data_IF_816314276281
#
_entry.id   IF_816314276281
#
_cell.length_a   1.000
_cell.length_b   1.000
_cell.length_c   1.000
_cell.angle_alpha   90.00
_cell.angle_beta   90.00
_cell.angle_gamma   90.00
#
_symmetry.space_group_name_H-M   'P 1'
#
loop_
_entity.id
_entity.type
_entity.pdbx_description
1 polymer ?
#
# COMPACT_ATOMS: atom_id res chain seq x y z
N UNK A 1 -19.36 12.74 -38.18
CA UNK A 1 -19.36 13.52 -37.26
C UNK A 1 -19.92 12.65 -35.64
N UNK A 2 -18.67 12.39 -34.81
CA UNK A 2 -18.98 11.26 -34.33
C UNK A 2 -20.04 11.69 -32.68
N UNK A 3 -21.00 11.08 -32.33
CA UNK A 3 -21.84 11.32 -31.29
C UNK A 3 -21.38 10.48 -30.24
N UNK A 4 -21.93 11.23 -28.89
CA UNK A 4 -21.38 10.45 -27.52
C UNK A 4 -21.46 9.10 -27.65
N UNK A 5 -22.54 8.25 -28.48
CA UNK A 5 -22.81 6.83 -28.49
C UNK A 5 -21.53 5.85 -28.96
N UNK A 6 -20.86 6.89 -29.72
CA UNK A 6 -19.80 5.77 -30.05
C UNK A 6 -18.36 5.49 -29.24
N UNK A 7 -18.04 6.43 -28.81
CA UNK A 7 -17.59 7.06 -27.51
C UNK A 7 -17.87 5.72 -26.37
N UNK A 8 -18.22 5.11 -26.27
CA UNK A 8 -19.38 4.10 -25.27
C UNK A 8 -19.26 2.68 -25.87
N UNK A 9 -18.26 2.72 -26.76
CA UNK A 9 -18.20 1.29 -27.81
C UNK A 9 -16.72 0.85 -26.73
N UNK A 10 -17.29 -0.20 -26.16
CA UNK A 10 -16.03 -1.18 -26.20
C UNK A 10 -14.92 -1.11 -26.39
N UNK A 11 -14.83 -0.77 -28.24
CA UNK A 11 -13.66 -0.41 -28.76
C UNK A 11 -12.59 -0.03 -28.04
N UNK A 12 -12.50 1.00 -27.25
CA UNK A 12 -11.59 1.84 -25.93
C UNK A 12 -11.00 0.46 -25.58
N UNK A 13 -11.81 -0.52 -24.84
CA UNK A 13 -11.17 -1.94 -23.91
C UNK A 13 -10.58 -2.70 -24.77
N UNK A 14 -10.94 -3.26 -25.99
CA UNK A 14 -10.68 -4.28 -26.69
C UNK A 14 -9.72 -3.80 -28.05
N UNK A 15 -9.37 -2.60 -28.37
CA UNK A 15 -8.39 -2.65 -29.30
C UNK A 15 -7.14 -1.54 -28.78
N UNK A 16 -7.24 -0.82 -27.44
CA UNK A 16 -6.00 -0.34 -26.78
C UNK A 16 -5.34 -0.97 -25.69
N UNK A 17 -6.10 -1.89 -25.18
CA UNK A 17 -5.62 -2.77 -24.21
C UNK A 17 -5.25 -4.16 -23.91
N UNK A 18 -4.00 -4.72 -24.36
CA UNK A 18 -3.69 -5.68 -24.35
C UNK A 18 -3.63 -6.14 -22.93
N UNK A 19 -4.34 -7.06 -22.66
CA UNK A 19 -4.27 -7.57 -20.84
C UNK A 19 -3.15 -8.46 -21.01
N UNK A 20 -1.81 -8.06 -19.95
CA UNK A 20 -0.98 -8.73 -19.65
C UNK A 20 -1.35 -9.40 -18.91
N UNK A 21 -0.45 -11.47 -19.22
CA UNK A 21 -1.14 -12.73 -18.09
C UNK A 21 -1.13 -12.37 -17.17
N UNK A 22 -1.96 -12.63 -16.09
CA UNK A 22 -1.82 -12.48 -14.58
C UNK A 22 -0.78 -13.49 -14.48
N UNK A 23 0.10 -12.94 -12.90
CA UNK A 23 1.15 -13.70 -12.22
C UNK A 23 0.87 -14.93 -12.06
N UNK A 24 1.19 -15.74 -12.70
CA UNK A 24 1.22 -17.24 -12.25
C UNK A 24 2.19 -17.44 -10.86
N UNK A 25 1.41 -18.28 -9.82
CA UNK A 25 1.60 -18.87 -8.51
C UNK A 25 1.99 -20.39 -8.18
N UNK A 26 2.87 -20.83 -7.55
CA UNK A 26 2.91 -21.87 -6.67
C UNK A 26 2.15 -22.14 -5.27
N UNK A 27 2.21 -21.32 -4.51
CA UNK A 27 1.71 -21.14 -3.33
C UNK A 27 1.62 -19.69 -2.21
N UNK A 28 1.87 -18.58 -2.99
CA UNK A 28 1.68 -17.08 -3.00
C UNK A 28 2.43 -16.24 -3.96
N UNK A 29 1.49 -15.26 -3.64
CA UNK A 29 1.48 -13.75 -4.93
C UNK A 29 2.34 -12.79 -3.97
N UNK A 30 3.07 -12.76 -3.24
CA UNK A 30 3.75 -11.66 -2.63
C UNK A 30 3.19 -10.58 -2.04
N UNK A 31 2.18 -10.75 -2.23
CA UNK A 31 1.28 -9.17 -1.73
C UNK A 31 0.17 -9.90 -0.79
N UNK A 32 -0.29 -9.33 0.25
CA UNK A 32 -1.48 -9.51 1.13
C UNK A 32 -2.61 -9.03 0.66
N UNK A 33 -2.90 -8.47 -0.41
CA UNK A 33 -4.24 -8.16 -1.46
C UNK A 33 -4.32 -9.14 -2.64
N UNK A 34 -3.53 -10.16 -2.88
CA UNK A 34 -3.64 -11.51 -3.67
C UNK A 34 -3.94 -12.80 -3.00
N UNK A 35 -4.24 -13.58 -3.61
CA UNK A 35 -4.15 -15.43 -3.23
C UNK A 35 -4.21 -15.76 -4.50
N UNK A 36 -3.36 -17.01 -4.24
CA UNK A 36 -3.28 -18.11 -5.29
C UNK A 36 -4.22 -18.80 -5.42
N UNK A 37 -5.41 -18.24 -6.52
CA UNK A 37 -6.30 -19.38 -7.20
C UNK A 37 -6.07 -20.34 -7.97
N UNK A 38 -6.16 -21.77 -7.24
CA UNK A 38 -6.13 -23.05 -8.18
C UNK A 38 -7.67 -23.86 -8.50
N UNK A 39 -8.49 -22.98 -7.97
CA UNK A 39 -9.89 -23.87 -8.24
C UNK A 39 -10.13 -23.50 -9.77
N UNK A 40 -9.57 -23.00 -10.93
CA UNK A 40 -10.07 -22.52 -11.87
C UNK A 40 -9.00 -22.70 -13.12
N UNK A 41 -7.80 -23.94 -12.54
CA UNK A 41 -6.61 -24.57 -13.51
C UNK A 41 -5.61 -23.88 -12.86
N UNK A 42 -4.66 -23.48 -14.11
CA UNK A 42 -3.34 -22.98 -14.10
C UNK A 42 -3.36 -22.09 -13.02
N UNK A 43 -2.60 -22.67 -11.83
CA UNK A 43 -2.43 -21.36 -10.58
C UNK A 43 -2.09 -20.11 -11.14
N UNK A 44 -2.88 -19.31 -10.71
CA UNK A 44 -2.94 -17.88 -10.68
C UNK A 44 -2.91 -16.83 -9.53
N UNK A 45 -2.18 -15.85 -9.44
CA UNK A 45 -2.72 -14.54 -8.87
C UNK A 45 -3.93 -14.03 -9.06
N UNK A 46 -5.11 -13.14 -8.16
CA UNK A 46 -5.99 -12.51 -7.66
C UNK A 46 -6.02 -12.25 -6.68
N UNK A 47 -7.19 -10.94 -7.17
CA UNK A 47 -6.89 -10.26 -5.49
C UNK A 47 -8.40 -10.56 -4.99
N UNK A 48 -7.76 -10.71 -3.54
CA UNK A 48 -8.33 -10.93 -2.43
C UNK A 48 -10.27 -9.70 -2.37
N UNK A 49 -11.05 -10.81 -1.91
CA UNK A 49 -12.43 -10.02 -1.64
C UNK A 49 -12.32 -9.28 -0.17
N UNK A 50 -13.14 -8.12 -0.38
CA UNK A 50 -13.11 -7.17 1.01
C UNK A 50 -14.37 -7.91 1.75
N UNK A 51 -14.00 -7.51 3.48
CA UNK A 51 -15.05 -8.14 4.11
C UNK A 51 -16.86 -8.09 3.57
N UNK A 52 -17.50 -8.55 3.84
CA UNK A 52 -18.85 -8.46 2.83
C UNK A 52 -19.13 -8.36 1.72
N UNK A 53 -17.74 -8.90 0.81
CA UNK A 53 -17.93 -9.22 -0.65
C UNK A 53 -18.65 -11.05 -0.59
N UNK A 54 -18.63 -11.17 -1.75
CA UNK A 54 -18.78 -12.65 -2.78
C UNK A 54 -17.28 -13.71 -2.54
N UNK A 55 -17.99 -15.08 -2.02
CA UNK A 55 -16.44 -15.32 -2.31
C UNK A 55 -16.97 -16.91 -2.11
N UNK A 56 -17.99 -17.27 -2.99
CA UNK A 56 -18.67 -18.61 -3.32
C UNK A 56 -17.79 -19.08 -4.62
N UNK A 57 -17.53 -20.27 -4.03
CA UNK A 57 -16.23 -21.28 -4.81
C UNK A 57 -15.12 -21.34 -4.94
N UNK A 58 -14.55 -20.67 -3.65
CA UNK A 58 -13.58 -20.60 -3.58
C UNK A 58 -13.76 -20.59 -1.46
N UNK A 59 -14.37 -21.51 -1.05
CA UNK A 59 -14.84 -21.82 -0.04
C UNK A 59 -13.48 -22.32 0.83
N UNK A 60 -12.33 -22.92 0.33
CA UNK A 60 -11.62 -23.57 0.79
C UNK A 60 -10.14 -22.56 0.48
N UNK A 61 -9.88 -21.53 -0.08
CA UNK A 61 -8.51 -20.60 -0.42
C UNK A 61 -8.56 -19.61 0.01
N UNK A 62 -7.59 -18.81 0.18
CA UNK A 62 -7.60 -18.17 1.25
C UNK A 62 -8.13 -16.57 0.23
N UNK A 63 -9.53 -16.35 -0.13
CA UNK A 63 -10.12 -15.29 -1.14
C UNK A 63 -10.30 -13.85 0.04
N UNK A 64 -10.29 -14.41 0.81
CA UNK A 64 -10.91 -13.33 2.00
C UNK A 64 -9.61 -12.45 2.28
N UNK A 65 -10.09 -11.30 2.58
CA UNK A 65 -8.75 -9.89 3.16
C UNK A 65 -8.98 -9.87 4.57
N UNK A 66 -8.57 -10.43 5.40
CA UNK A 66 -8.60 -10.52 6.47
C UNK A 66 -9.84 -11.16 7.18
N UNK A 67 -10.67 -11.72 6.42
CA UNK A 67 -11.50 -12.94 7.11
C UNK A 67 -11.67 -13.58 6.35
N UNK A 68 -12.37 -15.04 6.79
CA UNK A 68 -13.50 -15.98 6.21
C UNK A 68 -14.22 -16.23 5.59
N UNK A 69 -14.17 -17.42 4.28
CA UNK A 69 -15.53 -17.09 3.46
C UNK A 69 -16.84 -18.20 4.22
N UNK A 70 -17.51 -17.56 4.66
CA UNK A 70 -18.19 -18.11 5.62
C UNK A 70 -19.85 -17.77 4.70
N UNK A 71 -20.47 -18.92 3.62
CA UNK A 71 -22.40 -18.37 3.45
C UNK A 71 -21.65 -17.79 2.49
N UNK A 72 -20.59 -18.17 2.06
CA UNK A 72 -20.67 -16.93 0.43
C UNK A 72 -19.95 -16.05 0.39
N UNK A 73 -19.47 -15.47 1.58
CA UNK A 73 -19.54 -14.00 2.12
C UNK A 73 -17.95 -13.96 2.80
N UNK A 74 -17.32 -12.77 2.56
CA UNK A 74 -16.05 -12.89 3.30
C UNK A 74 -16.77 -12.01 4.96
N UNK A 75 -16.55 -12.81 6.34
CA UNK A 75 -17.04 -12.01 7.62
C UNK A 75 -15.63 -11.86 8.13
N UNK A 76 -15.22 -11.33 9.14
CA UNK A 76 -14.53 -10.76 9.97
C UNK A 76 -13.62 -12.01 10.43
N UNK A 77 -13.02 -12.81 10.52
CA UNK A 77 -11.98 -13.77 11.24
C UNK A 77 -10.55 -13.99 10.36
N UNK A 78 -10.03 -14.77 11.84
CA UNK A 78 -8.76 -15.71 11.15
C UNK A 78 -9.00 -16.77 10.33
N UNK A 79 -8.51 -16.61 9.01
CA UNK A 79 -8.51 -17.71 8.00
C UNK A 79 -7.87 -18.75 8.75
N UNK A 80 -8.87 -19.78 8.70
CA UNK A 80 -7.94 -21.39 9.58
C UNK A 80 -7.21 -22.46 8.41
N UNK A 81 -7.20 -21.67 7.00
CA UNK A 81 -6.48 -22.07 6.11
C UNK A 81 -5.12 -21.39 5.98
N UNK A 82 -3.92 -22.39 7.00
CA UNK A 82 -3.08 -22.41 7.47
C UNK A 82 -2.43 -23.31 6.11
N UNK A 83 -1.39 -21.18 5.60
CA UNK A 83 0.01 -21.94 5.09
C UNK A 83 0.48 -21.87 6.61
N UNK A 84 1.70 -22.59 6.77
CA UNK A 84 2.13 -22.74 7.96
C UNK A 84 3.38 -22.09 8.10
N UNK A 85 3.41 -20.69 8.03
CA UNK A 85 4.35 -19.39 8.02
C UNK A 85 3.95 -18.54 8.83
N UNK A 86 3.72 -18.82 10.39
CA UNK A 86 3.66 -18.22 11.83
C UNK A 86 3.41 -19.05 12.52
N UNK A 87 4.53 -19.82 12.98
CA UNK A 87 4.79 -19.97 14.57
C UNK A 87 6.50 -20.11 14.54
N UNK A 88 6.90 -18.70 14.96
CA UNK A 88 8.35 -18.36 15.04
C UNK A 88 8.76 -18.65 16.61
N UNK A 89 8.67 -19.86 16.53
CA UNK A 89 9.59 -20.49 17.84
C UNK A 89 11.03 -19.37 18.10
N UNK A 90 11.01 -18.63 18.79
CA UNK A 90 12.19 -18.04 19.27
C UNK A 90 13.40 -18.78 19.31
N UNK A 91 14.11 -19.21 17.69
CA UNK A 91 15.48 -19.23 17.21
C UNK A 91 16.52 -18.29 18.31
N UNK A 92 17.49 -18.81 18.77
CA UNK A 92 19.23 -18.13 19.19
C UNK A 92 19.30 -17.05 18.29
N UNK A 93 20.41 -15.84 18.97
CA UNK A 93 19.98 -15.29 17.65
C UNK A 93 21.20 -15.25 16.63
N UNK A 94 20.85 -15.51 15.49
CA UNK A 94 21.94 -15.54 14.45
C UNK A 94 22.23 -14.06 13.80
N UNK A 95 23.95 -14.03 13.81
CA UNK A 95 24.05 -12.72 13.06
C UNK A 95 23.73 -12.51 12.04
N UNK A 96 23.18 -11.51 12.34
CA UNK A 96 21.93 -10.72 11.27
C UNK A 96 23.20 -10.76 10.19
N UNK A 97 22.38 -10.88 8.79
CA UNK A 97 22.90 -10.75 7.15
C UNK A 97 22.09 -9.17 7.30
N UNK A 98 22.92 -8.04 6.55
CA UNK A 98 22.31 -7.22 6.48
C UNK A 98 21.30 -6.84 5.97
N UNK A 99 19.91 -6.35 6.27
CA UNK A 99 18.75 -6.85 5.14
C UNK A 99 19.11 -6.18 3.76
N UNK A 100 18.49 -6.77 2.95
CA UNK A 100 18.63 -6.34 1.68
C UNK A 100 18.16 -5.06 1.36
N UNK A 101 19.36 -4.23 0.74
CA UNK A 101 18.60 -2.78 0.66
C UNK A 101 17.62 -2.93 -0.48
N UNK A 102 16.66 -3.42 -0.71
CA UNK A 102 14.93 -2.76 -1.41
C UNK A 102 14.94 -1.33 -1.53
N UNK A 103 15.10 -1.16 -2.99
CA UNK A 103 15.07 0.14 -3.30
C UNK A 103 13.44 1.00 -2.79
N UNK A 104 12.80 0.03 -2.41
CA UNK A 104 11.32 0.21 -2.72
C UNK A 104 10.96 0.63 -1.18
N UNK A 105 11.44 0.67 -0.16
CA UNK A 105 11.03 0.89 1.48
C UNK A 105 10.69 2.27 1.64
N UNK A 106 9.54 2.40 1.12
CA UNK A 106 8.52 3.73 1.10
C UNK A 106 7.92 3.76 2.39
N UNK A 107 7.29 5.07 3.01
CA UNK A 107 5.82 5.43 3.30
C UNK A 107 5.05 5.58 2.28
N UNK A 108 3.80 5.10 2.67
CA UNK A 108 2.18 5.72 1.74
C UNK A 108 1.98 6.72 2.56
N UNK A 109 2.00 6.39 3.93
CA UNK A 109 0.98 7.79 4.48
C UNK A 109 2.10 9.02 5.14
N UNK A 110 0.96 10.40 5.02
CA UNK A 110 2.36 11.41 5.73
C UNK A 110 2.28 11.02 7.45
N UNK A 111 3.51 11.59 7.89
CA UNK A 111 3.68 11.82 9.42
C UNK A 111 3.73 10.24 9.76
N UNK A 112 4.35 9.07 8.86
CA UNK A 112 4.88 7.86 9.20
C UNK A 112 5.57 8.05 10.71
N UNK A 113 6.78 8.92 10.45
CA UNK A 113 7.85 9.01 11.27
C UNK A 113 7.50 9.39 12.70
N UNK A 114 6.48 10.25 12.45
CA UNK A 114 5.50 11.09 13.84
C UNK A 114 4.61 9.82 14.79
N UNK A 115 3.98 8.96 13.92
CA UNK A 115 3.17 7.92 14.28
C UNK A 115 4.10 6.80 15.15
N UNK A 116 5.39 6.68 14.17
CA UNK A 116 6.08 5.54 14.59
C UNK A 116 6.50 6.03 16.14
N UNK A 117 7.52 7.19 16.68
CA UNK A 117 7.77 7.67 17.40
C UNK A 117 6.46 7.75 18.48
N UNK A 118 5.54 8.08 18.30
CA UNK A 118 4.33 7.53 19.04
C UNK A 118 4.05 6.34 19.59
N UNK A 119 4.78 4.80 19.17
CA UNK A 119 4.43 3.89 19.42
C UNK A 119 3.41 2.86 18.56
N UNK A 120 2.94 3.83 17.63
CA UNK A 120 1.49 3.29 16.40
C UNK A 120 2.20 2.09 15.85
N UNK A 121 3.56 1.68 16.05
CA UNK A 121 3.97 0.76 14.97
C UNK A 121 3.48 -0.96 16.07
N UNK A 122 3.48 -0.64 16.92
CA UNK A 122 3.12 -1.69 17.77
C UNK A 122 1.51 -1.46 18.40
N UNK A 123 1.07 -0.30 18.48
CA UNK A 123 -0.54 -0.38 18.68
C UNK A 123 -1.79 -0.48 17.31
N UNK A 124 -1.22 -0.66 16.52
CA UNK A 124 -1.53 -0.26 14.86
C UNK A 124 -1.28 -1.28 13.87
N UNK A 125 -0.28 -1.55 14.08
CA UNK A 125 0.51 -2.88 13.75
C UNK A 125 0.00 -2.97 11.50
N UNK A 126 -1.08 -3.18 11.88
CA UNK A 126 -1.99 -3.21 10.63
C UNK A 126 -1.85 -2.15 9.63
N UNK A 127 -2.43 -1.12 9.91
CA UNK A 127 -2.17 0.57 9.48
C UNK A 127 -0.67 0.82 9.46
N UNK A 128 -0.52 0.81 10.44
CA UNK A 128 1.49 1.16 10.14
C UNK A 128 2.41 0.36 9.23
N UNK A 129 1.94 -0.81 9.50
CA UNK A 129 2.80 -2.46 8.69
C UNK A 129 2.35 -1.76 7.18
N UNK A 130 1.37 -1.50 6.81
CA UNK A 130 1.21 -1.50 5.23
C UNK A 130 1.43 0.16 4.94
N UNK A 131 0.83 1.29 5.50
CA UNK A 131 1.19 2.58 4.90
C UNK A 131 2.54 3.13 5.99
N UNK A 132 3.59 2.46 6.89
CA UNK A 132 4.76 3.42 7.32
C UNK A 132 5.54 2.38 7.21
N UNK A 133 5.73 1.21 6.50
CA UNK A 133 6.84 -0.17 6.82
C UNK A 133 8.18 0.74 6.71
N UNK A 134 8.55 1.75 5.82
CA UNK A 134 10.19 2.74 6.36
C UNK A 134 10.13 3.02 7.85
N UNK A 135 8.85 3.61 8.22
CA UNK A 135 9.04 4.52 9.63
C UNK A 135 9.20 2.99 10.91
N UNK A 136 8.35 2.54 10.44
CA UNK A 136 7.68 0.51 11.47
C UNK A 136 9.30 0.05 11.54
N UNK A 137 10.11 0.23 10.50
CA UNK A 137 11.20 -0.91 10.06
C UNK A 137 10.87 -1.84 9.55
N UNK A 138 9.95 -2.12 9.06
CA UNK A 138 9.26 -3.22 8.34
C UNK A 138 10.21 -3.73 7.29
N UNK A 139 10.53 -2.74 6.50
CA UNK A 139 11.31 -2.76 5.49
C UNK A 139 12.86 -1.99 5.75
N UNK A 140 13.87 -1.83 4.67
CA UNK A 140 15.20 -0.85 4.85
C UNK A 140 15.47 0.16 4.40
N UNK A 141 14.74 1.17 4.46
CA UNK A 141 14.93 2.38 3.65
C UNK A 141 16.81 3.23 3.12
N UNK A 142 16.68 3.33 1.96
CA UNK A 142 18.24 3.62 1.70
C UNK A 142 18.23 5.36 2.03
N UNK A 143 17.29 5.68 2.42
CA UNK A 143 17.29 7.27 2.93
C UNK A 143 16.70 7.49 4.34
N UNK A 144 17.68 9.04 4.61
CA UNK A 144 17.24 9.47 6.04
C UNK A 144 16.17 9.54 6.53
N UNK A 145 15.22 8.52 7.11
CA UNK A 145 13.98 9.49 7.54
C UNK A 145 13.73 10.50 7.98
N UNK A 146 14.74 10.84 9.07
CA UNK A 146 15.07 12.16 9.51
C UNK A 146 15.11 13.66 9.21
N UNK A 147 15.63 13.04 7.90
CA UNK A 147 15.99 14.41 7.06
C UNK A 147 14.36 15.02 6.37
N UNK A 148 13.44 15.54 7.21
CA UNK A 148 12.38 16.51 6.42
C UNK A 148 12.45 17.36 5.21
N UNK A 149 13.38 17.57 4.99
CA UNK A 149 13.61 18.24 3.72
C UNK A 149 14.21 17.28 2.67
N UNK A 150 14.19 16.36 2.38
CA UNK A 150 14.67 16.06 1.43
C UNK A 150 14.10 15.07 0.39
N UNK A 151 14.44 14.48 -1.13
CA UNK A 151 14.04 13.30 -1.77
C UNK A 151 14.29 12.01 -1.42
N UNK A 152 13.37 11.19 -1.33
CA UNK A 152 13.16 10.03 -1.26
C UNK A 152 13.75 8.88 -1.92
N UNK A 153 13.43 9.73 -3.39
CA UNK A 153 13.87 8.78 -4.70
C UNK A 153 14.52 10.07 -5.40
N UNK A 154 15.80 9.38 -6.66
CA UNK A 154 15.98 9.67 -7.66
C UNK A 154 15.19 10.42 -8.17
N UNK A 155 13.93 9.45 -9.06
CA UNK A 155 12.68 10.10 -9.42
C UNK A 155 11.91 11.19 -9.26
N UNK A 156 11.95 11.53 -7.88
CA UNK A 156 11.21 12.90 -7.30
C UNK A 156 11.24 13.76 -8.37
N UNK A 157 12.03 14.86 -8.71
CA UNK A 157 12.01 15.72 -9.81
C UNK A 157 11.38 15.26 -11.00
N UNK A 158 11.59 14.09 -11.57
CA UNK A 158 10.78 13.33 -12.82
C UNK A 158 9.31 13.84 -12.53
N UNK A 159 8.75 13.17 -11.02
CA UNK A 159 7.08 12.65 -10.90
C UNK A 159 6.62 14.42 -10.64
N UNK A 160 7.53 14.94 -9.96
CA UNK A 160 7.36 17.10 -10.06
C UNK A 160 6.78 17.50 -11.26
N UNK A 161 8.13 17.68 -11.76
CA UNK A 161 7.74 17.97 -13.37
C UNK A 161 6.50 17.37 -13.83
N UNK A 162 5.77 15.55 -13.79
CA UNK A 162 4.61 15.27 -14.23
C UNK A 162 3.36 15.58 -13.63
N UNK A 163 3.52 16.40 -12.52
CA UNK A 163 2.56 17.22 -11.73
C UNK A 163 2.07 15.97 -10.34
N UNK A 164 2.52 15.46 -10.29
CA UNK A 164 2.84 14.17 -9.04
C UNK A 164 2.24 15.17 -7.59
N UNK A 165 2.96 16.34 -7.34
CA UNK A 165 2.69 16.98 -5.99
C UNK A 165 1.17 17.55 -6.11
N UNK A 166 0.47 17.14 -6.87
CA UNK A 166 -1.11 17.59 -7.04
C UNK A 166 -1.76 16.36 -7.12
N UNK A 167 -1.32 15.52 -8.35
CA UNK A 167 -2.26 13.96 -8.46
C UNK A 167 -2.17 12.99 -7.73
N UNK A 168 -0.73 13.34 -6.86
CA UNK A 168 -0.04 12.06 -5.43
C UNK A 168 0.35 13.24 -4.58
N UNK A 169 -0.26 13.82 -4.05
CA UNK A 169 -0.16 15.05 -2.82
C UNK A 169 0.36 14.52 -1.59
N UNK A 170 -0.09 13.47 -1.26
CA UNK A 170 0.02 12.91 0.09
C UNK A 170 1.56 11.73 -0.19
N UNK A 171 2.02 11.38 -1.21
CA UNK A 171 2.70 10.37 -0.86
C UNK A 171 3.93 11.12 -1.52
N UNK A 172 3.47 12.46 -2.36
CA UNK A 172 5.14 13.26 -2.79
C UNK A 172 5.15 13.85 -1.42
N UNK A 173 4.00 14.50 -0.56
CA UNK A 173 4.34 15.22 0.76
C UNK A 173 5.64 14.17 1.48
N UNK A 174 5.24 13.21 1.42
CA UNK A 174 6.10 12.57 2.04
C UNK A 174 7.54 11.55 2.13
N UNK A 175 7.22 11.89 0.45
CA UNK A 175 8.67 11.01 -0.14
C UNK A 175 9.40 11.95 -1.48
N UNK A 176 8.99 13.46 -1.57
CA UNK A 176 9.16 14.00 -2.38
C UNK A 176 9.25 15.69 -2.08
N UNK A 177 9.84 15.35 -1.11
CA UNK A 177 9.23 17.30 -0.54
C UNK A 177 10.01 18.41 -1.27
N UNK A 178 11.59 17.95 -1.19
CA UNK A 178 12.54 19.13 -1.99
C UNK A 178 11.69 19.33 -3.46
N UNK A 179 11.88 18.02 -4.29
CA UNK A 179 11.18 18.11 -5.53
C UNK A 179 9.30 19.07 -5.29
N UNK A 180 8.74 18.80 -4.36
CA UNK A 180 7.27 19.62 -4.42
C UNK A 180 7.56 20.79 -3.89
N UNK A 181 8.54 21.00 -3.06
CA UNK A 181 9.03 22.50 -2.63
C UNK A 181 7.96 22.92 -1.14
N UNK A 182 7.79 21.51 -0.97
CA UNK A 182 7.01 21.92 0.71
C UNK A 182 8.58 21.86 1.95
N UNK A 183 9.36 22.05 1.60
CA UNK A 183 10.45 22.25 2.69
C UNK A 183 9.81 23.42 3.41
N UNK A 184 10.09 23.33 4.87
CA UNK A 184 9.56 24.33 5.72
C UNK A 184 7.98 24.32 5.82
N UNK A 185 7.17 23.71 5.33
CA UNK A 185 5.78 23.12 5.11
C UNK A 185 5.36 22.45 6.62
N UNK A 186 4.95 22.39 7.41
CA UNK A 186 4.50 21.39 8.58
C UNK A 186 3.62 20.45 8.27
N UNK A 187 3.94 18.98 7.90
CA UNK A 187 3.45 17.54 7.82
C UNK A 187 1.97 17.91 8.55
N UNK A 188 0.15 17.82 8.08
CA UNK A 188 -0.49 17.96 8.85
C UNK A 188 -1.32 16.30 8.80
N UNK A 189 -0.26 16.24 10.33
CA UNK A 189 -0.94 14.54 11.10
C UNK A 189 -1.77 14.67 11.52
N UNK A 190 -2.98 14.33 11.49
CA UNK A 190 -4.50 14.19 11.76
C UNK A 190 -4.78 13.81 13.08
N UNK A 191 -4.33 14.70 14.11
CA UNK A 191 -4.93 14.36 15.41
C UNK A 191 -5.69 15.41 16.02
N UNK A 192 -6.69 15.11 17.31
CA UNK A 192 -7.02 16.10 17.94
C UNK A 192 -6.75 17.10 18.72
N UNK A 193 -5.60 18.06 18.21
CA UNK A 193 -4.70 18.84 18.76
C UNK A 193 -5.10 20.12 18.01
N UNK A 194 -5.32 20.97 19.41
CA UNK A 194 -5.82 22.41 19.02
C UNK A 194 -4.97 23.20 18.60
N UNK A 195 -4.20 23.40 17.12
CA UNK A 195 -3.77 24.03 16.51
C UNK A 195 -4.62 25.15 15.87
N UNK A 196 -5.27 25.90 16.22
CA UNK A 196 -5.90 27.60 15.34
C UNK A 196 -5.09 27.90 14.31
N UNK A 197 -4.17 27.31 13.64
CA UNK A 197 -3.74 27.87 12.50
C UNK A 197 -4.34 27.36 11.14
N UNK A 198 -6.27 27.64 10.70
CA UNK A 198 -6.31 27.53 9.10
C UNK A 198 -5.71 28.37 8.07
N UNK A 199 -4.60 28.68 8.63
CA UNK A 199 -3.81 29.84 7.33
C UNK A 199 -2.52 28.73 6.71
N UNK A 200 -2.50 27.93 7.11
CA UNK A 200 -1.61 27.10 6.43
C UNK A 200 -2.07 25.90 6.07
N UNK A 201 -2.98 25.53 5.63
CA UNK A 201 -3.70 24.02 4.44
C UNK A 201 -2.95 24.97 3.11
N UNK A 202 -2.01 24.13 2.33
CA UNK A 202 -1.99 24.11 1.08
C UNK A 202 -3.40 24.14 0.27
N UNK A 203 -3.30 24.47 -0.78
CA UNK A 203 -4.50 24.61 -1.21
C UNK A 203 -5.56 23.52 -1.92
N UNK A 204 -4.55 22.32 -1.62
CA UNK A 204 -5.11 21.06 -2.62
C UNK A 204 -5.86 19.97 -1.13
N UNK A 205 -5.43 20.56 0.08
CA UNK A 205 -6.36 19.82 1.35
C UNK A 205 -7.33 20.11 1.58
N UNK A 206 -8.17 21.28 1.12
CA UNK A 206 -9.51 21.62 1.13
C UNK A 206 -10.76 20.70 -0.03
N UNK A 207 -10.63 19.41 0.31
CA UNK A 207 -11.45 18.41 0.19
C UNK A 207 -12.72 18.50 1.50
#
# INVERSE_FOLDING_TARGET
GYRNIDGLSNKYTDELYQYEQRPSCSNDCGSHYLFCDRSHGQPRCVSKVKIGGRCDGFEQEDICYKGVCVNGRCVPGSNPVTNPATQATRAPPATRAPPSSSSDCFNEQPCCERWASMGRCEADVDFMGTNCAASCRICSASFDLSNECSDHSPSCPGWSARGECESNAMWMAENCRESCQLCGQSRHCGGRGRHRDHRRRPPWWRG
#
